data_IF_680689214086
#
_entry.id   IF_680689214086
#
_cell.length_a   1.000
_cell.length_b   1.000
_cell.length_c   1.000
_cell.angle_alpha   90.00
_cell.angle_beta   90.00
_cell.angle_gamma   90.00
#
_symmetry.space_group_name_H-M   'P 1'
#
loop_
_entity.id
_entity.type
_entity.pdbx_description
1 polymer ?
#
# COMPACT_ATOMS: atom_id res chain seq x y z
N UNK A 1 -1.94 -4.00 21.37
CA UNK A 1 -1.68 -4.23 19.75
C UNK A 1 -1.55 -2.48 19.47
N UNK A 2 -1.04 -2.61 18.16
CA UNK A 2 -0.60 -1.39 17.19
C UNK A 2 -2.18 -1.21 16.37
N UNK A 3 -2.87 0.04 16.71
CA UNK A 3 -3.63 0.50 15.48
C UNK A 3 -3.43 0.97 14.45
N UNK A 4 -3.18 0.56 13.20
CA UNK A 4 -2.77 0.77 11.38
C UNK A 4 -4.12 1.31 10.69
N UNK A 5 -3.62 2.28 9.92
CA UNK A 5 -4.30 3.30 9.36
C UNK A 5 -3.90 3.45 7.55
N UNK A 6 -4.29 2.78 6.88
CA UNK A 6 -3.47 3.29 5.21
C UNK A 6 -4.80 3.87 4.71
N UNK A 7 -4.86 5.61 4.79
CA UNK A 7 -5.91 5.85 4.04
C UNK A 7 -5.81 6.77 2.50
N UNK A 8 -6.06 5.72 1.94
CA UNK A 8 -6.62 6.13 0.58
C UNK A 8 -7.45 6.89 -0.07
N UNK A 9 -7.26 7.36 -1.48
CA UNK A 9 -8.55 8.09 -1.61
C UNK A 9 -10.35 7.20 -1.95
N UNK A 10 -10.15 6.57 -2.35
CA UNK A 10 -11.41 5.31 -2.47
C UNK A 10 -11.31 4.16 -1.06
N UNK A 11 -10.46 4.17 -0.20
CA UNK A 11 -10.77 3.07 0.98
C UNK A 11 -9.85 3.06 1.63
N UNK A 12 -10.24 3.22 2.67
CA UNK A 12 -9.06 3.00 4.01
C UNK A 12 -8.54 1.60 4.53
N UNK A 13 -8.00 1.12 4.52
CA UNK A 13 -7.16 -0.10 5.69
C UNK A 13 -6.72 0.14 6.79
N UNK A 14 -7.68 -0.57 7.44
CA UNK A 14 -7.61 -0.83 8.76
C UNK A 14 -7.16 -1.71 9.56
N UNK A 15 -5.84 -1.94 10.28
CA UNK A 15 -5.40 -2.91 10.52
C UNK A 15 -4.93 -2.99 12.45
N UNK A 16 -5.39 -4.16 12.42
CA UNK A 16 -4.58 -4.38 13.81
C UNK A 16 -3.67 -5.50 14.05
N UNK A 17 -2.39 -4.77 14.30
CA UNK A 17 -0.87 -5.35 14.13
C UNK A 17 -0.33 -5.53 15.98
N UNK A 18 0.25 -6.70 16.06
CA UNK A 18 1.39 -7.35 17.39
C UNK A 18 2.82 -6.69 16.98
N UNK A 19 3.70 -6.57 17.73
CA UNK A 19 4.90 -6.80 17.20
C UNK A 19 5.63 -7.69 15.86
N UNK A 20 5.00 -8.50 16.16
CA UNK A 20 5.48 -9.83 15.12
C UNK A 20 4.55 -9.72 14.00
N UNK A 21 3.39 -9.21 13.92
CA UNK A 21 2.24 -9.53 12.17
C UNK A 21 1.04 -8.41 12.48
N UNK A 22 0.56 -8.23 11.43
CA UNK A 22 -0.86 -7.86 11.00
C UNK A 22 -1.30 -9.12 11.71
N UNK A 23 -2.68 -8.69 12.31
CA UNK A 23 -3.26 -10.01 13.02
C UNK A 23 -4.80 -10.00 12.32
N UNK A 24 -5.28 -8.73 11.84
CA UNK A 24 -6.53 -8.59 11.09
C UNK A 24 -7.03 -6.68 10.77
N UNK A 25 -7.63 -6.94 9.53
CA UNK A 25 -7.58 -6.02 8.85
C UNK A 25 -9.72 -6.14 8.37
N UNK A 26 -9.68 -4.87 8.17
CA UNK A 26 -10.82 -4.37 7.74
C UNK A 26 -10.73 -3.22 6.63
N UNK A 27 -11.68 -3.04 5.60
CA UNK A 27 -11.71 -2.31 4.76
C UNK A 27 -12.89 -0.76 5.02
N UNK A 28 -12.99 0.26 4.69
CA UNK A 28 -13.94 1.09 5.08
C UNK A 28 -13.80 1.95 3.74
N UNK A 29 -15.06 2.38 2.93
CA UNK A 29 -14.96 3.65 1.93
C UNK A 29 -14.13 4.98 3.01
N UNK A 30 -13.47 5.52 2.19
CA UNK A 30 -12.93 6.53 2.95
C UNK A 30 -13.76 7.95 3.33
N UNK A 31 -14.74 7.64 2.35
CA UNK A 31 -16.15 8.82 2.64
C UNK A 31 -16.58 8.53 3.84
N UNK A 32 -16.64 7.54 4.61
CA UNK A 32 -17.33 7.32 5.82
C UNK A 32 -16.33 8.02 7.00
N UNK A 33 -15.31 8.65 6.73
CA UNK A 33 -14.98 9.46 7.80
C UNK A 33 -15.78 11.00 7.75
N UNK A 34 -15.98 11.53 6.53
CA UNK A 34 -16.38 12.75 6.91
C UNK A 34 -18.25 12.49 6.93
N UNK A 35 -18.81 11.10 7.27
CA UNK A 35 -19.74 10.77 7.52
C UNK A 35 -20.41 10.25 9.03
N UNK A 36 -19.18 10.16 9.50
CA UNK A 36 -19.22 10.12 10.82
C UNK A 36 -19.37 8.29 11.25
N UNK A 37 -19.53 7.97 10.15
CA UNK A 37 -19.66 6.18 10.01
C UNK A 37 -18.59 5.31 10.65
N UNK A 38 -17.15 5.81 10.17
CA UNK A 38 -16.08 4.92 10.42
C UNK A 38 -15.83 5.00 12.11
N UNK A 39 -16.20 6.35 12.78
CA UNK A 39 -15.98 6.02 14.37
C UNK A 39 -16.49 4.53 14.78
N UNK A 40 -18.18 4.26 14.60
CA UNK A 40 -18.34 3.62 15.39
C UNK A 40 -17.47 1.81 14.56
N UNK A 41 -17.29 2.16 13.65
CA UNK A 41 -16.91 0.62 12.53
C UNK A 41 -15.39 0.13 13.65
N UNK A 42 -14.59 1.65 13.06
CA UNK A 42 -13.39 1.50 13.71
C UNK A 42 -13.57 0.68 15.37
N UNK A 43 -14.18 1.38 16.24
CA UNK A 43 -14.60 1.17 17.76
C UNK A 43 -14.94 -0.28 17.81
N UNK A 44 -15.83 -1.06 17.31
CA UNK A 44 -16.57 -2.56 16.84
C UNK A 44 -15.20 -3.07 16.51
N UNK A 45 -14.71 -2.65 15.62
CA UNK A 45 -13.28 -3.81 15.24
C UNK A 45 -12.40 -3.83 16.21
N UNK A 46 -12.07 -2.84 16.63
CA UNK A 46 -11.29 -3.09 17.97
C UNK A 46 -11.65 -3.84 18.79
N UNK A 47 -13.14 -3.22 19.36
CA UNK A 47 -13.71 -4.32 20.14
C UNK A 47 -13.00 -3.68 21.81
N UNK A 48 -12.82 -4.54 22.84
CA UNK A 48 -11.86 -4.87 23.83
C UNK A 48 -10.69 -5.03 24.04
N UNK A 49 -9.88 -4.72 22.64
CA UNK A 49 -8.43 -4.95 22.97
C UNK A 49 -7.61 -3.66 22.98
N UNK A 50 -6.74 -3.98 24.30
CA UNK A 50 -5.94 -2.17 24.21
C UNK A 50 -4.98 -2.31 23.91
N UNK A 51 -5.27 -0.86 23.29
CA UNK A 51 -4.55 -0.59 22.13
C UNK A 51 -3.49 0.37 22.73
N UNK A 52 -1.72 0.29 22.32
CA UNK A 52 -0.48 0.60 22.57
C UNK A 52 0.04 1.55 21.51
N UNK A 53 -0.26 1.91 20.61
CA UNK A 53 -0.04 2.52 19.79
C UNK A 53 -0.94 2.75 18.20
N UNK A 54 -0.29 4.02 17.48
CA UNK A 54 -1.05 3.74 16.39
C UNK A 54 -0.71 4.99 15.54
N UNK A 55 -0.94 4.09 14.19
CA UNK A 55 0.22 4.82 13.10
C UNK A 55 -0.38 5.58 12.08
N UNK A 56 -0.39 6.34 11.22
CA UNK A 56 -1.19 6.29 9.39
C UNK A 56 -0.32 6.58 9.11
N UNK A 57 -0.35 6.38 7.30
CA UNK A 57 -0.48 6.64 6.46
C UNK A 57 -1.50 7.24 6.03
N UNK A 58 -1.03 8.79 4.66
CA UNK A 58 -2.59 9.28 4.21
C UNK A 58 -2.05 9.99 3.06
N UNK A 59 -3.04 9.52 1.85
CA UNK A 59 -2.50 10.19 0.74
C UNK A 59 -4.15 11.27 0.51
N UNK A 60 -5.10 11.38 1.54
CA UNK A 60 -6.64 12.11 1.92
C UNK A 60 -6.14 12.92 3.01
N UNK A 61 -5.35 14.42 2.80
CA UNK A 61 -5.37 15.47 4.16
C UNK A 61 -6.32 15.70 4.38
N UNK A 62 -7.77 16.28 4.03
CA UNK A 62 -9.02 16.25 5.16
C UNK A 62 -9.31 14.86 5.86
N UNK A 63 -8.97 13.67 5.27
CA UNK A 63 -9.20 12.59 6.48
C UNK A 63 -8.36 12.72 7.41
N UNK A 64 -7.28 13.00 7.35
CA UNK A 64 -6.36 12.37 8.63
C UNK A 64 -6.36 13.18 9.91
N UNK A 65 -6.94 14.96 10.02
CA UNK A 65 -7.12 15.19 11.05
C UNK A 65 -8.63 14.45 11.76
N UNK A 66 -9.20 13.85 10.90
CA UNK A 66 -10.50 12.91 11.23
C UNK A 66 -9.86 11.53 12.00
N UNK A 67 -8.96 11.33 11.43
CA UNK A 67 -8.55 9.85 12.74
C UNK A 67 -8.13 9.79 13.37
N UNK A 68 -7.44 11.03 13.44
CA UNK A 68 -6.45 11.54 14.65
C UNK A 68 -7.69 11.80 15.54
N UNK A 69 -8.60 12.53 15.42
CA UNK A 69 -9.38 12.81 16.56
C UNK A 69 -10.03 12.21 17.31
N UNK A 70 -10.54 11.34 15.99
CA UNK A 70 -11.16 9.56 16.54
C UNK A 70 -10.36 8.93 17.66
N UNK A 71 -9.07 8.68 17.36
CA UNK A 71 -8.15 7.90 17.84
C UNK A 71 -7.93 8.25 19.57
N UNK A 72 -7.64 9.64 19.05
CA UNK A 72 -7.62 10.73 20.71
C UNK A 72 -9.02 10.28 21.71
N UNK A 73 -10.36 10.00 20.79
CA UNK A 73 -11.00 10.16 21.60
C UNK A 73 -11.57 9.36 22.27
N UNK A 74 -10.90 7.79 21.51
CA UNK A 74 -11.45 6.42 22.03
C UNK A 74 -10.08 5.70 22.60
N UNK A 75 -8.90 6.36 22.62
CA UNK A 75 -8.10 5.30 22.79
C UNK A 75 -6.83 6.62 23.97
N UNK A 76 -7.00 7.76 24.18
CA UNK A 76 -6.33 8.73 24.44
C UNK A 76 -5.14 8.69 24.12
N UNK A 77 -4.92 8.84 22.61
CA UNK A 77 -3.40 8.26 22.27
C UNK A 77 -3.29 9.14 21.16
N UNK A 78 -1.75 9.83 20.88
CA UNK A 78 -2.06 10.31 19.67
C UNK A 78 -1.33 9.39 18.43
N UNK A 79 -1.31 9.63 16.62
CA UNK A 79 -1.04 9.08 16.16
C UNK A 79 0.17 9.45 15.10
N UNK A 80 0.77 8.31 15.57
CA UNK A 80 2.20 8.08 14.80
C UNK A 80 2.03 8.83 12.57
N UNK A 81 2.40 9.87 12.26
CA UNK A 81 1.71 9.71 10.60
C UNK A 81 3.12 9.34 10.27
N UNK A 82 3.19 8.74 9.02
CA UNK A 82 4.35 8.42 8.36
C UNK A 82 4.57 9.56 7.60
N UNK A 83 5.68 9.88 7.61
CA UNK A 83 6.17 10.89 6.60
C UNK A 83 7.93 10.56 6.02
N UNK A 84 8.60 11.65 5.56
CA UNK A 84 9.59 10.89 5.24
C UNK A 84 10.76 11.66 6.67
N UNK A 85 10.18 12.37 7.51
CA UNK A 85 10.71 12.65 8.91
C UNK A 85 10.52 11.50 9.90
N UNK A 86 9.39 10.48 9.66
CA UNK A 86 9.28 9.46 10.91
C UNK A 86 9.62 8.32 10.35
N UNK A 87 9.62 8.37 9.02
CA UNK A 87 10.17 6.99 8.34
C UNK A 87 11.46 6.30 8.93
N UNK A 88 11.36 5.03 9.32
CA UNK A 88 12.40 4.17 9.40
C UNK A 88 12.40 3.39 8.80
N UNK A 89 13.56 2.44 8.90
CA UNK A 89 14.01 0.95 7.94
C UNK A 89 14.38 1.30 6.44
N UNK A 90 14.20 1.86 6.50
CA UNK A 90 14.32 2.70 4.94
C UNK A 90 15.08 3.81 4.33
N UNK A 91 16.16 4.15 3.97
CA UNK A 91 16.49 5.65 3.13
C UNK A 91 15.53 6.41 2.26
N UNK A 92 16.12 7.21 1.92
CA UNK A 92 15.66 8.11 1.29
C UNK A 92 16.44 8.79 0.41
N UNK A 93 16.37 8.53 -1.47
CA UNK A 93 17.06 9.15 -2.17
C UNK A 93 16.87 9.79 -3.37
N UNK A 94 15.81 11.08 -2.67
CA UNK A 94 15.06 11.00 -3.67
C UNK A 94 15.27 12.45 -3.71
N UNK A 95 15.28 13.84 -4.86
CA UNK A 95 15.34 15.00 -4.77
C UNK A 95 14.26 15.78 -4.04
N UNK A 96 12.91 15.44 -3.57
CA UNK A 96 11.71 15.77 -3.05
C UNK A 96 11.21 14.98 -1.69
N UNK A 97 11.72 14.52 -0.93
CA UNK A 97 11.22 13.53 -0.20
C UNK A 97 9.43 13.71 0.38
N UNK A 98 9.38 14.64 0.37
CA UNK A 98 8.24 15.46 0.75
C UNK A 98 6.64 15.20 -0.10
N UNK A 99 7.36 14.63 -1.35
CA UNK A 99 6.51 14.67 -2.18
C UNK A 99 6.33 13.05 -2.61
N UNK A 100 6.67 12.21 -1.89
CA UNK A 100 6.24 10.98 -1.98
C UNK A 100 5.30 10.35 -1.39
N UNK A 101 4.89 9.80 -1.65
CA UNK A 101 2.93 8.96 -0.80
C UNK A 101 3.22 8.62 0.03
N UNK A 102 2.73 8.30 1.34
CA UNK A 102 3.06 7.91 2.39
C UNK A 102 2.76 6.45 2.54
N UNK A 103 1.93 6.10 1.68
CA UNK A 103 2.00 4.62 1.71
C UNK A 103 2.57 4.01 0.45
N UNK A 104 3.44 4.53 -0.20
CA UNK A 104 4.57 4.14 -1.02
C UNK A 104 5.79 3.87 0.02
N UNK A 105 5.69 4.97 1.10
CA UNK A 105 7.09 4.54 2.23
C UNK A 105 6.64 3.59 2.79
N UNK A 106 5.66 2.97 3.52
CA UNK A 106 5.19 2.22 3.67
C UNK A 106 5.54 0.54 2.88
N UNK A 107 5.30 1.00 2.03
CA UNK A 107 5.52 -0.56 1.41
C UNK A 107 6.91 -1.11 0.93
N UNK A 108 7.50 0.40 0.92
CA UNK A 108 8.69 0.44 1.00
C UNK A 108 9.79 -0.50 2.20
N UNK A 109 9.35 0.05 3.13
CA UNK A 109 9.81 -0.45 4.63
C UNK A 109 9.52 -2.04 4.74
N UNK A 110 8.46 -2.40 4.44
CA UNK A 110 7.81 -3.74 4.08
C UNK A 110 8.57 -4.47 3.54
N UNK A 111 8.22 -4.18 2.16
CA UNK A 111 9.35 -4.98 1.10
C UNK A 111 10.98 -5.34 1.71
N UNK A 112 11.74 -4.19 1.87
CA UNK A 112 12.88 -4.18 2.36
C UNK A 112 13.31 -5.13 3.59
N UNK A 113 12.35 -4.84 4.22
CA UNK A 113 12.70 -5.98 5.82
C UNK A 113 11.95 -7.10 5.15
N UNK A 114 11.13 -7.82 4.65
CA UNK A 114 10.61 -9.18 4.54
C UNK A 114 11.88 -9.66 2.93
N UNK A 115 11.93 -9.27 2.20
CA UNK A 115 12.12 -9.41 0.97
C UNK A 115 14.48 -9.19 0.47
N UNK A 116 14.51 -8.26 1.46
CA UNK A 116 16.00 -7.52 1.37
C UNK A 116 15.94 -6.48 0.52
N UNK A 117 16.96 -6.01 -0.33
CA UNK A 117 17.52 -4.44 -1.09
C UNK A 117 18.41 -5.35 -2.37
N UNK A 118 18.30 -5.22 -3.29
CA UNK A 118 17.19 -3.90 -3.89
C UNK A 118 15.91 -5.10 -4.03
N UNK A 119 14.74 -4.12 -4.17
CA UNK A 119 13.57 -4.77 -4.04
C UNK A 119 12.40 -3.30 -5.02
N UNK A 120 11.62 -4.52 -5.86
CA UNK A 120 10.29 -3.44 -6.13
C UNK A 120 9.22 -3.70 -5.91
N UNK A 121 8.49 -3.08 -5.27
CA UNK A 121 6.77 -3.05 -5.23
C UNK A 121 6.13 -2.90 -6.25
N UNK A 122 4.98 -3.35 -6.58
CA UNK A 122 4.12 -3.31 -7.32
C UNK A 122 2.91 -2.90 -6.60
N UNK A 123 1.96 -1.61 -6.42
CA UNK A 123 0.74 -1.67 -5.46
C UNK A 123 -0.50 -2.03 -6.99
N UNK A 124 -1.28 -2.73 -6.92
CA UNK A 124 -2.19 -2.79 -7.58
C UNK A 124 -3.63 -1.91 -7.00
N UNK A 125 -3.56 -0.47 -6.80
CA UNK A 125 -4.60 0.19 -6.12
C UNK A 125 -5.40 0.61 -7.27
N UNK A 126 -6.02 2.36 -7.04
CA UNK A 126 -6.60 3.12 -8.23
C UNK A 126 -5.18 3.72 -8.98
N UNK A 127 -4.33 3.62 -9.15
CA UNK A 127 -3.02 3.54 -9.40
C UNK A 127 -2.47 2.43 -9.38
N UNK A 128 -1.95 1.82 -10.29
CA UNK A 128 -0.52 1.23 -9.89
C UNK A 128 0.63 2.28 -9.80
N UNK A 129 1.12 1.43 -8.95
CA UNK A 129 2.72 1.73 -8.48
C UNK A 129 3.47 1.39 -8.42
N UNK A 130 4.74 1.52 -8.95
CA UNK A 130 5.82 0.56 -8.79
C UNK A 130 7.20 1.73 -7.85
N UNK A 131 7.38 1.08 -6.25
CA UNK A 131 8.13 1.81 -5.88
C UNK A 131 9.55 0.53 -5.62
N UNK A 132 10.50 1.65 -5.55
CA UNK A 132 11.81 0.83 -6.47
C UNK A 132 12.95 1.07 -4.81
N UNK A 133 13.14 -0.17 -4.09
CA UNK A 133 14.45 0.16 -3.14
C UNK A 133 15.50 -0.31 -3.68
N UNK A 134 16.90 0.37 -3.89
CA UNK A 134 18.00 0.04 -4.27
C UNK A 134 18.74 -0.68 -4.00
N UNK A 135 19.99 -1.34 -3.68
CA UNK A 135 20.91 -2.17 -3.47
C UNK A 135 21.17 -1.52 -2.02
N UNK A 136 21.28 -0.04 -1.82
CA UNK A 136 21.96 0.74 -0.34
C UNK A 136 20.82 0.55 0.13
N UNK A 137 19.36 0.25 0.06
CA UNK A 137 18.51 0.00 0.99
C UNK A 137 17.41 1.41 0.94
N UNK A 138 17.84 2.53 0.03
CA UNK A 138 16.95 3.69 -0.12
C UNK A 138 15.95 3.48 -1.19
N UNK A 139 14.93 4.27 -1.02
CA UNK A 139 14.28 4.55 -1.59
C UNK A 139 14.39 5.51 -2.89
N UNK A 140 14.26 5.26 -4.04
CA UNK A 140 14.69 5.84 -5.41
C UNK A 140 13.90 6.50 -5.81
N UNK A 141 12.47 6.44 -6.04
CA UNK A 141 11.52 6.57 -6.78
C UNK A 141 10.74 5.44 -7.50
N UNK A 142 10.09 5.62 -8.49
CA UNK A 142 9.62 4.26 -9.28
C UNK A 142 8.57 4.74 -10.22
N UNK A 143 7.25 4.24 -10.48
CA UNK A 143 6.31 4.48 -11.31
C UNK A 143 5.46 4.42 -11.24
N UNK A 144 4.03 5.68 -12.02
CA UNK A 144 2.65 5.42 -11.72
C UNK A 144 2.04 5.51 -12.62
N UNK A 145 1.45 4.31 -12.84
CA UNK A 145 0.17 4.02 -14.18
C UNK A 145 -1.25 3.91 -13.83
N UNK A 146 -2.13 4.32 -14.68
CA UNK A 146 -3.34 4.20 -14.45
C UNK A 146 -3.90 2.91 -13.83
N UNK A 147 -4.46 2.83 -12.64
CA UNK A 147 -4.98 1.22 -12.37
C UNK A 147 -5.85 0.73 -13.26
N UNK A 148 -6.07 -0.84 -13.10
CA UNK A 148 -6.69 -1.57 -14.20
C UNK A 148 -8.06 -1.22 -13.64
N UNK A 149 -8.76 -1.18 -12.78
CA UNK A 149 -10.26 -0.28 -12.86
C UNK A 149 -10.59 0.97 -13.57
N UNK A 150 -9.15 1.56 -13.01
CA UNK A 150 -9.32 3.10 -14.17
C UNK A 150 -9.87 3.01 -15.72
N UNK A 151 -8.68 2.15 -15.91
CA UNK A 151 -8.66 1.75 -17.32
C UNK A 151 -9.80 1.39 -17.74
N UNK A 152 -10.62 0.47 -17.38
CA UNK A 152 -11.62 0.24 -17.61
C UNK A 152 -13.40 1.11 -17.63
N UNK A 153 -13.15 1.54 -16.43
CA UNK A 153 -14.49 2.84 -16.09
C UNK A 153 -14.11 3.80 -17.34
N UNK A 154 -12.81 4.38 -17.79
CA UNK A 154 -12.45 5.21 -18.32
C UNK A 154 -12.83 5.35 -19.62
N UNK A 155 -13.37 3.96 -20.03
CA UNK A 155 -13.78 3.17 -21.64
C UNK A 155 -15.22 3.47 -21.53
N UNK A 156 -15.66 3.05 -20.55
CA UNK A 156 -17.31 3.23 -20.33
C UNK A 156 -17.93 4.67 -20.26
N UNK A 157 -16.70 5.46 -19.25
CA UNK A 157 -17.70 6.67 -19.26
C UNK A 157 -17.36 7.80 -20.12
N UNK A 158 -16.09 7.05 -21.47
CA UNK A 158 -15.86 8.15 -22.48
C UNK A 158 -16.89 7.86 -23.57
N UNK A 159 -17.30 6.49 -23.38
CA UNK A 159 -17.68 5.60 -24.81
C UNK A 159 -19.00 5.06 -25.09
N UNK A 160 -19.62 5.95 -26.00
CA UNK A 160 -21.60 5.56 -25.70
C UNK A 160 -22.07 4.34 -25.71
N UNK A 161 -21.05 3.35 -26.25
CA UNK A 161 -21.36 1.98 -26.86
C UNK A 161 -20.62 0.86 -25.87
N UNK A 162 -19.62 1.21 -25.43
CA UNK A 162 -18.47 0.29 -24.53
C UNK A 162 -19.43 0.67 -22.83
N UNK A 163 -20.19 -1.29 -22.48
CA UNK A 163 -20.37 -1.54 -21.08
C UNK A 163 -19.67 -1.33 -20.06
N UNK A 164 -19.92 -0.91 -18.85
CA UNK A 164 -19.23 -1.28 -17.54
C UNK A 164 -18.90 -2.52 -17.71
N UNK A 165 -17.50 -3.01 -17.00
CA UNK A 165 -17.11 -4.58 -17.13
C UNK A 165 -16.93 -4.77 -15.97
N UNK A 166 -17.46 -6.30 -15.14
CA UNK A 166 -16.05 -6.88 -13.91
C UNK A 166 -15.16 -7.43 -14.05
N UNK A 167 -13.88 -6.90 -14.21
CA UNK A 167 -12.94 -7.09 -13.75
C UNK A 167 -12.50 -8.94 -13.31
N UNK A 168 -12.44 -9.59 -14.16
CA UNK A 168 -12.47 -10.93 -13.29
C UNK A 168 -10.87 -11.56 -14.57
N UNK A 169 -10.79 -12.96 -13.84
CA UNK A 169 -9.76 -14.07 -15.18
C UNK A 169 -10.45 -13.92 -16.19
N UNK A 170 -9.86 -14.04 -17.53
CA UNK A 170 -10.29 -14.49 -18.55
C UNK A 170 -8.90 -15.30 -19.19
N UNK A 171 -9.82 -16.45 -20.19
CA UNK A 171 -8.11 -17.76 -20.39
C UNK A 171 -8.50 -17.22 -22.11
N UNK A 172 -9.22 -16.99 -22.59
CA UNK A 172 -9.11 -16.45 -23.90
C UNK A 172 -8.69 -15.32 -24.54
N UNK A 173 -8.20 -15.10 -25.89
CA UNK A 173 -7.29 -14.18 -26.31
C UNK A 173 -8.09 -13.44 -27.41
N UNK A 174 -9.49 -13.89 -27.67
CA UNK A 174 -10.12 -13.60 -28.90
C UNK A 174 -11.52 -12.86 -28.40
N UNK A 175 -12.15 -12.00 -28.60
CA UNK A 175 -13.22 -11.51 -27.53
C UNK A 175 -14.39 -11.76 -29.00
N UNK A 176 -15.53 -12.53 -28.57
CA UNK A 176 -16.68 -13.07 -29.13
C UNK A 176 -17.64 -11.95 -29.34
N UNK A 177 -17.42 -10.72 -28.24
CA UNK A 177 -18.53 -9.94 -28.17
C UNK A 177 -17.79 -9.13 -27.20
N UNK A 178 -17.90 -7.41 -27.28
CA UNK A 178 -17.76 -6.05 -26.62
C UNK A 178 -17.26 -6.22 -24.93
N UNK A 179 -17.97 -6.98 -24.35
CA UNK A 179 -17.58 -7.20 -22.83
C UNK A 179 -16.46 -8.27 -22.63
N UNK A 180 -16.85 -9.50 -23.36
CA UNK A 180 -15.58 -10.38 -23.27
C UNK A 180 -14.05 -9.49 -24.21
N UNK A 181 -13.77 -8.57 -25.24
CA UNK A 181 -13.06 -8.00 -25.99
C UNK A 181 -12.03 -6.85 -24.66
N UNK A 182 -13.30 -6.31 -23.95
CA UNK A 182 -12.95 -5.36 -23.01
C UNK A 182 -11.86 -6.16 -22.08
N UNK A 183 -12.47 -6.94 -21.60
CA UNK A 183 -11.98 -8.08 -20.49
C UNK A 183 -10.75 -8.33 -20.59
N UNK A 184 -10.62 -8.82 -22.04
CA UNK A 184 -9.04 -9.52 -22.56
C UNK A 184 -8.01 -8.52 -22.76
N UNK A 185 -8.43 -7.15 -23.26
CA UNK A 185 -7.61 -6.08 -23.07
C UNK A 185 -7.54 -5.18 -22.13
N UNK A 186 -8.24 -5.49 -21.37
CA UNK A 186 -7.89 -4.90 -19.82
C UNK A 186 -6.95 -5.83 -18.54
N UNK A 187 -7.16 -7.24 -18.94
CA UNK A 187 -6.09 -8.50 -17.97
C UNK A 187 -5.30 -8.45 -18.79
N UNK A 188 -5.30 -8.91 -20.29
CA UNK A 188 -3.96 -9.65 -20.96
C UNK A 188 -2.91 -8.69 -21.15
N UNK A 189 -3.67 -7.41 -21.57
CA UNK A 189 -2.88 -5.70 -21.80
C UNK A 189 -2.53 -5.03 -20.50
N UNK A 190 -3.34 -5.28 -19.42
CA UNK A 190 -2.25 -5.17 -18.12
C UNK A 190 -1.14 -5.69 -17.79
N UNK A 191 -1.38 -7.19 -17.90
CA UNK A 191 -0.42 -8.04 -17.50
C UNK A 191 1.47 -7.75 -18.21
N UNK A 192 0.53 -7.26 -19.75
CA UNK A 192 1.81 -6.85 -20.92
C UNK A 192 2.44 -5.38 -20.20
N UNK A 193 1.64 -4.76 -19.34
CA UNK A 193 1.97 -3.34 -19.37
C UNK A 193 2.97 -3.37 -17.74
N UNK A 194 2.94 -4.33 -17.10
CA UNK A 194 3.57 -4.63 -15.57
C UNK A 194 4.60 -5.57 -15.94
N UNK A 195 4.44 -6.38 -16.67
CA UNK A 195 5.93 -7.60 -17.51
C UNK A 195 6.76 -6.40 -17.89
N UNK A 196 6.60 -5.34 -18.64
CA UNK A 196 7.23 -4.75 -19.63
C UNK A 196 8.22 -3.91 -18.20
N UNK A 197 7.21 -3.31 -17.34
CA UNK A 197 8.16 -2.26 -16.41
C UNK A 197 8.64 -2.32 -15.65
N UNK A 198 8.58 -4.06 -15.32
CA UNK A 198 9.23 -4.96 -14.48
C UNK A 198 10.60 -5.09 -14.94
N UNK A 199 10.40 -5.40 -16.55
CA UNK A 199 12.10 -5.74 -17.21
C UNK A 199 12.64 -4.50 -17.44
N UNK A 200 12.11 -3.05 -17.41
CA UNK A 200 12.88 -2.68 -17.66
C UNK A 200 14.02 -1.88 -16.33
N UNK A 201 12.71 -2.06 -15.12
CA UNK A 201 13.43 -1.60 -13.74
C UNK A 201 14.46 -2.49 -13.94
N UNK A 202 14.56 -4.31 -13.77
CA UNK A 202 15.46 -4.88 -13.91
C UNK A 202 16.69 -4.93 -14.68
N UNK A 203 16.53 -3.54 -16.26
CA UNK A 203 17.64 -3.40 -16.73
C UNK A 203 18.02 -2.18 -15.94
N UNK A 204 17.70 -1.15 -15.31
CA UNK A 204 18.28 0.00 -14.76
C UNK A 204 18.56 -0.16 -13.57
N UNK A 205 17.94 -1.51 -12.93
CA UNK A 205 18.50 -1.69 -11.21
C UNK A 205 19.78 -2.72 -11.38
N UNK A 206 20.19 -3.63 -12.53
CA UNK A 206 21.07 -4.33 -13.22
C UNK A 206 21.38 -5.44 -12.21
N UNK A 207 19.71 -6.02 -12.15
CA UNK A 207 19.36 -6.69 -10.99
C UNK A 207 18.87 -7.71 -11.76
N UNK A 208 19.29 -9.33 -12.25
CA UNK A 208 18.64 -10.29 -13.07
C UNK A 208 17.57 -10.56 -12.07
N UNK A 209 18.00 -10.94 -10.74
CA UNK A 209 17.24 -11.78 -9.49
C UNK A 209 16.25 -10.62 -8.69
N UNK A 210 15.98 -9.56 -9.38
CA UNK A 210 15.34 -8.55 -8.67
C UNK A 210 13.72 -9.12 -7.91
N UNK A 211 13.81 -9.01 -6.60
CA UNK A 211 12.55 -9.49 -6.08
C UNK A 211 11.38 -8.46 -6.16
N UNK A 212 10.19 -8.68 -6.74
CA UNK A 212 9.05 -8.52 -7.08
C UNK A 212 8.05 -8.32 -6.33
N UNK A 213 7.43 -7.43 -5.50
CA UNK A 213 6.69 -7.85 -4.56
C UNK A 213 5.37 -7.55 -4.81
N UNK A 214 3.98 -7.86 -4.90
CA UNK A 214 2.95 -6.88 -5.22
C UNK A 214 1.94 -7.32 -4.09
N UNK A 215 1.20 -6.05 -4.15
CA UNK A 215 0.22 -6.09 -3.32
C UNK A 215 -0.78 -5.16 -3.73
N UNK A 216 -2.05 -4.87 -3.09
CA UNK A 216 -3.39 -3.87 -3.55
C UNK A 216 -4.02 -5.15 -3.96
N UNK A 217 -5.53 -4.85 -4.48
CA UNK A 217 -6.76 -5.04 -4.91
C UNK A 217 -6.80 -6.35 -5.86
N UNK A 218 -6.31 -5.75 -7.06
CA UNK A 218 -6.03 -6.74 -7.90
C UNK A 218 -4.50 -7.63 -7.91
N UNK A 219 -3.74 -7.58 -7.17
CA UNK A 219 -2.38 -8.28 -7.04
C UNK A 219 -2.33 -9.09 -7.31
N UNK A 220 -3.50 -10.61 -6.83
CA UNK A 220 -3.60 -12.20 -6.97
C UNK A 220 -3.84 -12.14 -8.70
N UNK A 221 -4.72 -11.25 -8.58
CA UNK A 221 -5.27 -11.32 -10.19
C UNK A 221 -4.10 -11.43 -11.28
N UNK A 222 -3.50 -10.16 -11.29
CA UNK A 222 -2.77 -9.81 -12.37
C UNK A 222 -1.19 -10.83 -11.97
N UNK A 223 -0.87 -10.86 -10.27
CA UNK A 223 0.55 -12.12 -10.35
C UNK A 223 -0.05 -13.32 -10.54
N UNK A 224 -1.14 -13.84 -10.74
CA UNK A 224 -1.29 -15.45 -10.82
C UNK A 224 -0.61 -15.87 -12.37
N UNK A 225 -0.43 -14.67 -13.31
CA UNK A 225 0.28 -15.14 -14.72
C UNK A 225 1.23 -14.23 -14.82
N UNK A 226 2.00 -13.84 -14.11
CA UNK A 226 3.77 -13.15 -14.21
C UNK A 226 4.78 -13.61 -13.07
N UNK A 227 5.11 -14.77 -13.83
CA UNK A 227 6.32 -14.99 -13.05
C UNK A 227 7.39 -14.46 -12.86
N UNK A 228 7.32 -12.92 -13.12
CA UNK A 228 8.30 -12.09 -12.81
C UNK A 228 8.21 -11.54 -11.11
N UNK A 229 6.97 -11.24 -10.59
CA UNK A 229 6.22 -11.15 -9.20
C UNK A 229 6.71 -12.09 -8.55
N UNK A 230 7.42 -12.12 -7.55
CA UNK A 230 8.42 -13.25 -6.88
C UNK A 230 7.20 -13.45 -5.34
N UNK A 231 6.32 -12.92 -5.39
CA UNK A 231 5.36 -12.53 -3.85
C UNK A 231 4.07 -11.87 -4.00
N UNK A 232 3.02 -12.29 -3.25
CA UNK A 232 2.02 -11.66 -3.28
C UNK A 232 1.28 -11.40 -1.69
N UNK A 233 1.45 -9.62 -0.94
CA UNK A 233 1.64 -9.64 0.15
C UNK A 233 0.46 -8.48 0.31
N UNK A 234 -0.84 -9.38 0.22
CA UNK A 234 -1.75 -8.59 0.00
C UNK A 234 -2.35 -7.02 1.37
N UNK A 235 -1.60 -7.03 2.93
CA UNK A 235 -1.44 -6.54 3.86
C UNK A 235 0.20 -5.56 4.05
N UNK A 236 0.76 -5.48 2.50
CA UNK A 236 2.25 -5.52 2.89
C UNK A 236 2.38 -3.61 3.51
N UNK A 237 1.53 -2.48 2.90
CA UNK A 237 1.01 -1.64 3.43
C UNK A 237 0.84 -1.57 5.01
N UNK A 238 0.05 -2.10 5.51
CA UNK A 238 -0.14 -2.17 6.93
C UNK A 238 0.68 -2.87 7.76
N UNK A 239 1.51 -3.83 7.20
CA UNK A 239 3.12 -4.16 7.73
C UNK A 239 4.36 -3.08 7.53
N UNK A 240 4.13 -2.33 6.92
CA UNK A 240 5.05 -1.00 6.69
C UNK A 240 4.87 -0.16 7.82
N UNK A 241 3.21 -0.10 8.00
CA UNK A 241 3.29 0.54 8.89
C UNK A 241 3.81 0.16 10.43
N UNK A 242 3.31 -0.88 10.87
CA UNK A 242 3.70 -1.67 12.18
C UNK A 242 5.16 -1.45 12.24
N UNK A 243 5.98 -2.58 11.18
CA UNK A 243 7.34 -2.02 11.32
C UNK A 243 8.09 -0.67 11.44
N UNK A 244 7.23 0.58 10.78
CA UNK A 244 7.56 2.01 11.12
C UNK A 244 7.32 1.86 12.68
N UNK A 245 6.04 1.74 13.50
CA UNK A 245 5.94 1.61 14.86
C UNK A 245 6.96 0.90 15.74
N UNK A 246 7.01 -0.21 14.99
CA UNK A 246 8.19 -0.97 16.40
C UNK A 246 9.34 0.12 16.25
N UNK A 247 10.04 0.10 15.18
CA UNK A 247 11.21 0.90 15.00
C UNK A 247 11.43 2.11 15.93
N UNK A 248 10.42 2.67 15.71
CA UNK A 248 10.36 4.27 16.42
C UNK A 248 10.32 3.34 18.13
N UNK A 249 9.77 2.56 18.22
CA UNK A 249 9.66 2.38 19.68
C UNK A 249 10.97 1.74 20.61
N UNK A 250 11.76 1.44 19.47
CA UNK A 250 12.69 0.91 20.04
C UNK A 250 14.05 1.58 19.93
N UNK A 251 13.78 2.98 19.40
CA UNK A 251 14.52 4.05 19.31
C UNK A 251 14.47 4.80 20.80
N UNK A 252 13.56 5.11 20.79
CA UNK A 252 12.61 5.72 22.39
C UNK A 252 13.07 5.08 23.17
N UNK A 253 13.00 3.52 23.38
CA UNK A 253 13.76 2.55 25.09
C UNK A 253 15.45 2.85 24.80
N UNK A 254 15.65 2.71 23.91
CA UNK A 254 17.39 3.09 23.78
C UNK A 254 17.59 4.29 24.22
N UNK A 255 17.04 5.89 23.98
CA UNK A 255 17.33 6.58 24.54
C UNK A 255 17.23 6.92 25.94
N UNK A 256 15.89 6.28 26.06
CA UNK A 256 15.32 6.64 27.62
C UNK A 256 16.69 5.20 29.22
N UNK A 257 17.02 4.69 27.69
CA UNK A 257 18.14 4.06 28.83
C UNK A 257 19.45 4.35 29.03
N UNK A 258 19.85 5.05 28.10
CA UNK A 258 20.59 6.02 28.37
C UNK A 258 21.06 7.10 28.99
N UNK A 259 19.88 7.70 29.28
CA UNK A 259 19.65 8.77 30.26
C UNK A 259 19.24 8.94 31.45
N UNK A 260 18.98 7.41 31.73
CA UNK A 260 18.74 7.22 33.18
C UNK A 260 19.82 6.07 33.44
N UNK A 261 21.28 6.00 32.87
CA UNK A 261 21.98 5.14 33.81
C UNK A 261 22.05 3.87 34.16
N UNK A 262 20.90 3.10 33.73
CA UNK A 262 21.40 1.77 34.18
C UNK A 262 22.15 0.73 33.64
#
# INVERSE_FOLDING_TARGET
MILLFDIGNTHTHVGLGDERRVRKQINLPTREWFGGKAKSRVAKFVGTKKIDGAVLCSVVPRATPLVRKIVGALWNMDVLELSPKTLRGVGIDYPKPNSIGADRLANAVAAKFHFGAPVVVVDFGTAVTFDVVNSEGNYVGGIIAPGLAAMTDYLHEKTALLPKIQIREVKAVVGKNTRQAMLIGAVHGYRGLVRELIGELKRELRAKNLPVVATGGYAKLIAAKLPEISAVKPDLTLEGLRLVQSLTSNVQSRFNSREFGL
#
